data_IF_182144954490
#
_entry.id   IF_182144954490
#
_cell.length_a   1.000
_cell.length_b   1.000
_cell.length_c   1.000
_cell.angle_alpha   90.00
_cell.angle_beta   90.00
_cell.angle_gamma   90.00
#
_symmetry.space_group_name_H-M   'P 1'
#
loop_
_entity.id
_entity.type
_entity.pdbx_description
1 polymer ?
#
# COMPACT_ATOMS: atom_id res chain seq x y z
N UNK A 1 -24.34 -4.29 -6.91
CA UNK A 1 -22.68 -4.75 -7.28
C UNK A 1 -22.19 -5.98 -6.68
N UNK A 2 -22.20 -6.39 -5.40
CA UNK A 2 -21.70 -7.86 -5.22
C UNK A 2 -22.23 -8.80 -5.81
N UNK A 3 -23.56 -8.85 -6.51
CA UNK A 3 -23.91 -10.21 -7.55
C UNK A 3 -23.17 -10.22 -8.90
N UNK A 4 -22.91 -8.83 -9.25
CA UNK A 4 -21.88 -8.78 -10.39
C UNK A 4 -20.63 -9.29 -10.36
N UNK A 5 -19.90 -9.00 -8.99
CA UNK A 5 -18.55 -9.26 -8.98
C UNK A 5 -18.82 -11.32 -8.50
N UNK A 6 -20.40 -11.87 -8.37
CA UNK A 6 -19.90 -13.30 -7.64
C UNK A 6 -20.63 -14.02 -8.99
N UNK A 7 -20.99 -13.26 -9.72
CA UNK A 7 -21.22 -13.63 -11.36
C UNK A 7 -20.18 -13.87 -12.29
N UNK A 8 -18.80 -12.97 -11.67
CA UNK A 8 -17.86 -13.07 -12.55
C UNK A 8 -17.51 -11.86 -13.44
N UNK A 9 -18.53 -10.65 -13.08
CA UNK A 9 -18.24 -9.83 -14.18
C UNK A 9 -16.89 -8.52 -14.46
N UNK A 10 -16.21 -9.12 -12.83
CA UNK A 10 -15.25 -7.82 -12.78
C UNK A 10 -14.02 -9.29 -12.77
N UNK A 11 -12.68 -8.73 -13.80
CA UNK A 11 -11.69 -9.30 -13.05
C UNK A 11 -10.64 -9.24 -12.28
N UNK A 12 -10.90 -8.09 -11.72
CA UNK A 12 -10.35 -7.72 -10.37
C UNK A 12 -11.10 -6.62 -9.30
N UNK A 13 -10.71 -7.32 -8.23
CA UNK A 13 -11.86 -6.33 -7.15
C UNK A 13 -10.66 -5.86 -6.07
N UNK A 14 -10.11 -4.19 -6.16
CA UNK A 14 -9.84 -3.56 -5.05
C UNK A 14 -10.58 -3.02 -4.09
N UNK A 15 -10.04 -3.68 -2.44
CA UNK A 15 -10.81 -3.37 -1.43
C UNK A 15 -9.47 -3.19 -0.38
N UNK A 16 -9.95 -2.24 0.42
CA UNK A 16 -9.18 -1.71 2.06
C UNK A 16 -9.08 -2.59 2.50
N UNK A 17 -7.98 -3.15 3.67
CA UNK A 17 -8.34 -3.94 5.05
C UNK A 17 -9.79 -3.63 5.64
N UNK A 18 -9.40 -2.55 5.94
CA UNK A 18 -11.04 -2.17 6.20
C UNK A 18 -12.06 -2.26 5.79
N UNK A 19 -12.26 -2.11 4.81
CA UNK A 19 -13.52 -3.15 4.01
C UNK A 19 -14.20 -4.54 4.57
N UNK A 20 -12.53 -5.41 4.54
CA UNK A 20 -13.09 -6.57 4.28
C UNK A 20 -13.30 -6.77 6.10
N UNK A 21 -12.46 -5.94 6.92
CA UNK A 21 -12.35 -6.74 8.24
C UNK A 21 -13.06 -5.83 9.49
N UNK A 22 -13.43 -4.51 8.81
CA UNK A 22 -14.29 -3.68 9.60
C UNK A 22 -16.06 -3.95 9.99
N UNK A 23 -16.90 -3.58 10.28
CA UNK A 23 -17.92 -3.48 10.86
C UNK A 23 -18.92 -2.20 10.44
N UNK A 24 -19.03 -2.18 9.26
CA UNK A 24 -19.77 -1.07 8.62
C UNK A 24 -20.78 -2.00 7.46
N UNK A 25 -21.73 -1.64 6.45
CA UNK A 25 -22.83 -2.04 5.62
C UNK A 25 -21.86 -2.94 4.65
N UNK A 26 -20.78 -2.59 3.95
CA UNK A 26 -20.15 -2.53 3.40
C UNK A 26 -19.56 -3.96 3.80
N UNK A 27 -18.75 -3.91 4.88
CA UNK A 27 -18.13 -5.35 5.63
C UNK A 27 -19.16 -6.29 5.30
N UNK A 28 -20.54 -6.27 5.97
CA UNK A 28 -21.51 -7.16 5.93
C UNK A 28 -21.26 -7.96 4.20
N UNK A 29 -21.91 -6.99 3.34
CA UNK A 29 -21.45 -7.58 2.13
C UNK A 29 -20.40 -8.22 1.31
N UNK A 30 -19.37 -7.72 2.07
CA UNK A 30 -17.86 -8.70 1.43
C UNK A 30 -17.74 -9.83 2.20
N UNK A 31 -18.33 -10.36 3.62
CA UNK A 31 -18.56 -11.13 4.01
C UNK A 31 -19.13 -12.11 3.34
N UNK A 32 -20.48 -12.05 2.50
CA UNK A 32 -21.27 -12.87 1.61
C UNK A 32 -20.56 -13.24 0.31
N UNK A 33 -19.42 -12.58 -0.07
CA UNK A 33 -18.89 -13.35 -1.19
C UNK A 33 -17.77 -14.11 -0.47
N UNK A 34 -17.31 -13.75 0.96
CA UNK A 34 -16.53 -15.53 1.36
C UNK A 34 -17.07 -16.37 1.69
N UNK A 35 -18.66 -15.93 2.20
CA UNK A 35 -19.36 -16.96 2.13
C UNK A 35 -19.66 -17.98 1.06
N UNK A 36 -19.66 -17.79 -0.19
CA UNK A 36 -20.19 -17.96 -1.62
C UNK A 36 -19.09 -18.43 -2.05
N UNK A 37 -19.46 -19.98 -2.30
CA UNK A 37 -18.35 -21.28 -2.46
C UNK A 37 -18.05 -20.86 -3.58
N UNK A 38 -18.91 -20.51 -4.60
CA UNK A 38 -19.11 -20.64 -5.90
C UNK A 38 -18.29 -19.31 -6.20
N UNK A 39 -18.31 -17.87 -5.82
CA UNK A 39 -17.28 -16.88 -5.87
C UNK A 39 -15.35 -17.20 -5.71
N UNK A 40 -15.84 -18.23 -4.41
CA UNK A 40 -14.49 -18.84 -3.90
C UNK A 40 -13.77 -19.60 -4.72
N UNK A 41 -14.46 -20.21 -5.26
CA UNK A 41 -13.49 -21.39 -6.39
C UNK A 41 -12.98 -20.46 -7.61
N UNK A 42 -13.99 -19.03 -7.89
CA UNK A 42 -13.26 -18.34 -9.32
C UNK A 42 -12.42 -17.45 -8.36
N UNK A 43 -11.53 -17.43 -7.26
CA UNK A 43 -10.27 -16.80 -7.18
C UNK A 43 -9.25 -17.23 -7.96
N UNK A 44 -8.65 -16.95 -8.30
CA UNK A 44 -7.25 -16.79 -8.74
C UNK A 44 -5.82 -16.56 -8.05
N UNK A 45 -5.97 -15.49 -7.43
CA UNK A 45 -5.37 -15.09 -6.19
C UNK A 45 -5.70 -13.90 -5.38
N UNK A 46 -4.79 -13.87 -4.23
CA UNK A 46 -5.15 -12.77 -3.66
C UNK A 46 -3.79 -11.87 -3.45
N UNK A 47 -3.89 -10.52 -3.98
CA UNK A 47 -2.60 -9.86 -4.27
C UNK A 47 -2.58 -8.87 -2.80
N UNK A 48 -1.60 -8.71 -2.31
CA UNK A 48 -1.68 -7.56 -0.82
C UNK A 48 -0.26 -6.91 -1.49
N UNK A 49 -0.59 -5.63 -1.76
CA UNK A 49 -0.08 -4.27 -2.11
C UNK A 49 0.47 -3.82 -0.77
N UNK A 50 1.65 -2.92 -0.84
CA UNK A 50 2.15 -2.50 0.72
C UNK A 50 2.63 -3.32 1.79
N UNK A 51 2.78 -5.08 1.21
CA UNK A 51 2.23 -5.86 2.38
C UNK A 51 3.74 -5.85 3.33
N UNK A 52 4.65 -4.98 3.49
CA UNK A 52 4.86 -4.81 4.41
C UNK A 52 4.30 -3.94 6.03
N UNK A 53 2.90 -3.44 5.33
CA UNK A 53 2.08 -3.06 6.58
C UNK A 53 1.83 -4.18 7.38
N UNK A 54 1.67 -5.26 7.05
CA UNK A 54 1.73 -6.34 8.03
C UNK A 54 2.74 -6.41 9.02
N UNK A 55 3.71 -5.78 8.75
CA UNK A 55 4.86 -5.83 10.10
C UNK A 55 5.68 -4.62 10.66
N UNK A 56 4.87 -3.59 10.32
CA UNK A 56 5.09 -2.09 10.51
C UNK A 56 3.90 -1.13 10.73
N UNK A 57 3.60 -0.24 11.59
CA UNK A 57 3.83 0.77 12.37
C UNK A 57 3.33 0.42 13.65
N UNK A 58 3.23 0.23 14.66
CA UNK A 58 2.84 0.06 16.21
C UNK A 58 1.15 -0.20 16.14
N UNK A 59 0.34 0.38 16.78
CA UNK A 59 -1.27 0.48 17.28
C UNK A 59 -1.91 1.12 16.96
N UNK A 60 -1.40 1.95 16.13
CA UNK A 60 -1.81 3.25 14.93
C UNK A 60 -1.67 2.98 13.69
N UNK A 61 -0.86 2.08 12.83
CA UNK A 61 -0.93 1.83 11.52
C UNK A 61 -1.80 1.08 11.20
N UNK A 62 -2.96 1.33 10.51
CA UNK A 62 -3.88 0.22 9.82
C UNK A 62 -4.11 -1.25 10.23
N UNK A 63 -4.62 -1.00 11.47
CA UNK A 63 -4.78 -2.63 12.56
C UNK A 63 -5.07 -3.43 11.24
N UNK A 64 -6.18 -3.15 10.50
CA UNK A 64 -6.27 -4.77 9.72
C UNK A 64 -5.83 -5.64 8.87
N UNK A 65 -4.39 -4.69 8.49
CA UNK A 65 -3.33 -5.31 7.90
C UNK A 65 -2.79 -6.70 8.46
N UNK A 66 -2.55 -6.84 9.95
CA UNK A 66 -2.35 -7.74 10.71
C UNK A 66 -3.32 -9.06 10.57
N UNK A 67 -4.67 -8.58 10.04
CA UNK A 67 -5.40 -9.70 9.96
C UNK A 67 -5.28 -10.64 8.67
N UNK A 68 -4.92 -9.75 7.83
CA UNK A 68 -4.97 -10.44 6.38
C UNK A 68 -4.41 -11.93 6.27
N UNK A 69 -3.96 -12.51 7.38
CA UNK A 69 -3.83 -13.80 6.88
C UNK A 69 -5.20 -14.87 7.26
N UNK A 70 -5.93 -14.04 8.06
CA UNK A 70 -7.45 -14.74 7.89
C UNK A 70 -7.82 -15.14 6.61
N UNK A 71 -7.56 -14.24 5.21
CA UNK A 71 -8.26 -14.25 4.13
C UNK A 71 -7.19 -16.03 3.37
N UNK A 72 -5.92 -16.05 3.93
CA UNK A 72 -5.74 -17.89 3.50
C UNK A 72 -6.60 -18.81 4.12
N UNK A 73 -7.36 -18.74 5.14
CA UNK A 73 -7.77 -19.65 5.87
C UNK A 73 -9.13 -19.69 5.38
N UNK A 74 -9.74 -18.94 5.07
CA UNK A 74 -11.25 -18.06 4.46
C UNK A 74 -11.31 -19.09 2.31
N UNK A 75 -10.39 -18.99 2.15
CA UNK A 75 -9.88 -19.32 0.68
C UNK A 75 -8.50 -19.81 0.83
N UNK A 76 -8.73 -21.15 1.17
CA UNK A 76 -7.48 -22.48 1.47
C UNK A 76 -7.38 -23.02 -0.36
N UNK A 77 -5.99 -22.98 -0.89
CA UNK A 77 -5.43 -23.30 -2.03
C UNK A 77 -5.34 -21.88 -3.23
N UNK A 78 -5.80 -20.83 -2.62
CA UNK A 78 -5.60 -19.83 -3.69
C UNK A 78 -4.04 -19.28 -3.40
N UNK A 79 -3.38 -18.70 -4.33
CA UNK A 79 -2.01 -18.43 -4.25
C UNK A 79 -2.08 -16.88 -3.55
N UNK A 80 -1.45 -16.48 -2.76
CA UNK A 80 -1.19 -15.50 -2.28
C UNK A 80 -0.05 -14.68 -2.71
N UNK A 81 -0.16 -13.56 -3.17
CA UNK A 81 1.16 -12.67 -3.37
C UNK A 81 0.90 -11.15 -2.66
N UNK A 82 2.18 -11.29 -1.97
CA UNK A 82 2.48 -9.88 -1.38
C UNK A 82 3.90 -9.20 -2.33
N UNK A 83 3.55 -7.69 -2.42
CA UNK A 83 4.44 -6.83 -3.42
C UNK A 83 4.71 -5.52 -2.45
N UNK A 84 5.91 -5.50 -2.21
CA UNK A 84 6.13 -4.15 -1.76
C UNK A 84 7.59 -3.37 -2.15
N UNK A 85 7.93 -2.49 -2.00
CA UNK A 85 8.86 -1.75 -2.66
C UNK A 85 10.07 -2.23 -1.10
N UNK A 86 10.24 -2.16 -0.14
CA UNK A 86 10.70 -2.20 1.12
C UNK A 86 10.15 -3.37 1.87
N UNK A 87 11.00 -3.81 2.27
CA UNK A 87 11.21 -5.05 3.18
C UNK A 87 12.57 -5.56 3.60
N UNK A 88 12.95 -5.70 5.05
CA UNK A 88 13.97 -6.51 5.84
C UNK A 88 13.85 -7.58 5.31
N UNK A 89 15.09 -8.46 5.39
CA UNK A 89 15.17 -9.67 5.73
C UNK A 89 14.22 -10.05 7.07
N UNK A 90 14.73 -9.35 8.22
CA UNK A 90 13.74 -10.15 9.22
C UNK A 90 12.06 -9.81 9.25
N UNK A 91 11.86 -8.25 8.74
CA UNK A 91 10.45 -8.23 8.43
C UNK A 91 9.98 -9.30 7.52
N UNK A 92 10.45 -9.75 6.44
CA UNK A 92 9.54 -10.16 5.56
C UNK A 92 9.77 -11.86 6.45
N UNK A 93 10.47 -12.78 7.28
CA UNK A 93 9.73 -13.36 8.14
C UNK A 93 8.62 -13.48 9.06
N UNK A 94 8.76 -12.05 9.93
CA UNK A 94 7.43 -11.92 10.46
C UNK A 94 6.37 -11.88 9.86
N UNK A 95 6.32 -11.04 8.19
CA UNK A 95 5.59 -10.54 7.83
C UNK A 95 4.52 -12.52 7.29
N UNK A 96 5.84 -13.21 6.84
CA UNK A 96 5.30 -14.63 6.34
C UNK A 96 4.56 -15.03 7.52
N UNK A 97 4.72 -15.08 8.83
CA UNK A 97 3.89 -15.83 9.68
C UNK A 97 2.64 -14.47 10.44
N UNK A 98 2.34 -13.43 10.04
CA UNK A 98 1.54 -12.94 9.76
C UNK A 98 0.66 -13.37 9.10
N UNK A 99 0.88 -14.09 7.60
CA UNK A 99 0.07 -14.31 6.38
C UNK A 99 -0.18 -15.46 6.69
N UNK A 100 0.23 -16.58 7.43
CA UNK A 100 0.50 -17.55 7.86
C UNK A 100 1.23 -18.54 6.59
N UNK A 101 1.97 -18.09 5.68
CA UNK A 101 2.60 -18.11 5.08
C UNK A 101 3.82 -19.30 5.55
N UNK A 102 3.70 -20.95 5.44
CA UNK A 102 5.10 -21.68 5.40
C UNK A 102 6.01 -21.79 4.57
N UNK A 103 5.88 -21.04 3.30
CA UNK A 103 6.92 -20.95 2.30
C UNK A 103 6.57 -19.81 1.66
N UNK A 104 7.84 -19.25 0.84
CA UNK A 104 7.24 -18.16 -0.18
C UNK A 104 8.24 -18.07 -1.11
N UNK A 105 7.79 -17.91 -2.43
CA UNK A 105 8.96 -17.70 -3.84
C UNK A 105 9.23 -15.86 -3.70
N UNK A 106 10.43 -15.82 -3.33
CA UNK A 106 10.87 -14.08 -2.97
C UNK A 106 11.61 -13.68 -4.02
N UNK A 107 11.31 -13.26 -4.58
CA UNK A 107 11.83 -12.17 -5.66
C UNK A 107 12.11 -10.85 -5.16
N UNK A 108 13.81 -10.33 -5.07
CA UNK A 108 14.35 -9.08 -4.67
C UNK A 108 14.70 -8.84 -6.23
N UNK A 109 14.35 -7.61 -6.54
CA UNK A 109 14.74 -6.46 -7.14
C UNK A 109 15.37 -5.50 -7.20
N UNK A 110 16.82 -5.30 -7.26
CA UNK A 110 17.96 -4.22 -6.84
C UNK A 110 17.43 -3.50 -7.93
N UNK A 111 17.37 -2.65 -8.60
CA UNK A 111 17.96 -1.63 -9.35
C UNK A 111 17.75 -0.02 -9.09
N UNK A 112 19.14 0.07 -9.06
CA UNK A 112 19.84 2.01 -8.77
C UNK A 112 19.20 2.18 -10.23
N UNK A 113 19.05 3.45 -9.81
CA UNK A 113 18.43 4.19 -10.80
C UNK A 113 19.77 5.33 -10.94
N UNK A 114 20.63 4.51 -12.79
CA UNK A 114 21.66 5.71 -12.95
C UNK A 114 21.14 7.11 -13.35
N UNK A 115 19.99 7.09 -13.69
CA UNK A 115 19.47 8.25 -14.42
C UNK A 115 18.90 9.48 -13.10
N UNK A 116 19.23 9.33 -11.85
CA UNK A 116 19.55 9.99 -10.79
C UNK A 116 20.36 10.44 -9.86
N UNK A 117 20.41 12.05 -10.03
CA UNK A 117 21.42 12.50 -9.46
C UNK A 117 20.94 13.80 -8.04
N UNK A 118 21.65 12.72 -7.27
CA UNK A 118 21.20 12.88 -5.14
C UNK A 118 22.02 14.40 -5.40
N UNK A 119 21.52 15.43 -4.78
CA UNK A 119 21.66 16.61 -4.04
C UNK A 119 21.47 17.04 -3.03
N UNK A 120 22.88 17.70 -1.66
CA UNK A 120 22.38 18.11 -0.51
C UNK A 120 22.71 19.44 -0.49
N UNK A 121 21.95 20.77 0.01
CA UNK A 121 22.51 22.06 0.08
C UNK A 121 21.36 22.35 1.17
N UNK A 122 22.33 23.31 2.18
CA UNK A 122 22.14 23.72 3.09
C UNK A 122 20.79 24.92 3.13
N UNK A 123 20.08 25.02 3.40
CA UNK A 123 18.87 26.23 3.25
C UNK A 123 19.23 27.29 3.79
N UNK A 124 18.76 28.37 3.02
CA UNK A 124 19.31 29.90 4.00
C UNK A 124 17.98 29.91 4.73
N UNK A 125 18.33 30.92 5.68
CA UNK A 125 17.20 31.36 6.80
C UNK A 125 15.88 31.78 6.03
N UNK A 126 16.29 32.70 4.90
CA UNK A 126 15.12 32.71 3.87
C UNK A 126 14.53 31.61 3.12
N UNK A 127 13.54 30.85 3.72
CA UNK A 127 13.10 29.83 2.55
C UNK A 127 12.47 30.13 0.73
N UNK A 128 12.47 31.13 0.73
CA UNK A 128 11.77 32.09 -0.15
C UNK A 128 13.44 31.54 -1.37
N UNK A 129 14.28 32.49 -1.05
CA UNK A 129 15.45 32.29 -1.47
C UNK A 129 15.78 30.90 -1.71
N UNK A 130 16.16 30.10 -1.06
CA UNK A 130 15.98 28.52 -1.19
C UNK A 130 15.38 27.79 -2.12
N UNK A 131 14.10 27.97 -1.93
CA UNK A 131 13.48 27.52 -3.17
C UNK A 131 13.58 27.76 -4.34
N UNK A 132 13.56 29.62 -4.40
CA UNK A 132 14.34 30.06 -6.43
C UNK A 132 15.33 29.46 -6.91
N UNK A 133 16.37 28.85 -6.01
CA UNK A 133 17.22 28.23 -6.33
C UNK A 133 17.03 27.22 -7.02
N UNK A 134 15.54 26.01 -6.57
CA UNK A 134 15.55 24.64 -6.68
C UNK A 134 14.05 24.95 -8.01
N UNK A 135 13.47 26.11 -8.06
CA UNK A 135 12.69 26.36 -8.89
C UNK A 135 12.75 26.54 -10.46
N UNK A 136 14.47 27.17 -10.55
CA UNK A 136 14.63 27.32 -12.34
C UNK A 136 14.95 26.10 -13.27
N UNK A 137 14.68 24.68 -12.57
CA UNK A 137 15.12 23.74 -13.65
C UNK A 137 13.13 23.30 -13.93
N UNK A 138 12.67 23.01 -15.15
CA UNK A 138 12.16 22.66 -15.80
C UNK A 138 10.64 22.04 -14.90
N UNK A 139 10.39 20.51 -15.00
CA UNK A 139 9.12 20.17 -14.07
C UNK A 139 9.28 19.48 -12.81
N UNK A 140 9.94 20.06 -11.73
CA UNK A 140 10.18 20.51 -10.36
C UNK A 140 8.74 19.47 -9.56
N UNK A 141 8.86 18.79 -8.70
CA UNK A 141 8.24 18.02 -7.84
C UNK A 141 8.79 18.86 -6.71
N UNK A 142 8.21 19.53 -5.25
CA UNK A 142 8.68 20.15 -4.00
C UNK A 142 7.82 19.12 -3.33
N UNK A 143 8.88 18.16 -2.30
CA UNK A 143 8.15 18.00 -1.07
C UNK A 143 7.98 18.72 -0.02
N UNK A 144 7.44 18.87 1.22
CA UNK A 144 7.59 19.59 2.74
C UNK A 144 6.76 18.52 3.78
N UNK A 145 8.03 18.48 4.66
CA UNK A 145 7.70 17.94 5.65
C UNK A 145 6.59 18.18 6.38
N UNK A 146 5.76 19.61 6.39
CA UNK A 146 4.38 20.27 6.91
C UNK A 146 3.84 20.41 6.04
N UNK A 147 2.47 20.31 6.01
CA UNK A 147 1.72 20.43 5.11
C UNK A 147 1.12 21.92 5.48
N UNK A 148 1.26 22.50 6.93
CA UNK A 148 1.29 23.99 6.95
C UNK A 148 1.97 24.77 6.61
N UNK A 149 3.24 24.32 6.20
CA UNK A 149 4.35 25.07 5.39
C UNK A 149 4.27 25.44 3.35
N UNK A 150 3.53 24.10 2.86
CA UNK A 150 2.94 23.91 2.25
C UNK A 150 2.08 24.74 1.43
N UNK A 151 0.70 24.98 2.46
CA UNK A 151 -0.05 26.00 1.80
C UNK A 151 0.24 27.24 1.98
N UNK A 152 1.11 28.14 2.88
CA UNK A 152 2.21 29.03 2.85
C UNK A 152 3.07 29.70 1.62
N UNK A 153 3.83 28.21 0.80
CA UNK A 153 4.45 28.21 -0.55
C UNK A 153 3.42 28.18 -1.56
N UNK A 154 2.26 27.45 -1.20
CA UNK A 154 1.40 27.40 -2.29
C UNK A 154 0.61 28.58 -3.07
N UNK A 155 0.03 29.42 -1.82
CA UNK A 155 -0.53 30.63 -1.99
C UNK A 155 0.37 31.59 -2.35
N UNK A 156 1.85 31.93 -2.57
CA UNK A 156 2.56 32.49 -2.51
C UNK A 156 3.32 32.33 -4.02
N UNK A 157 3.11 31.26 -4.69
CA UNK A 157 3.34 30.87 -6.16
C UNK A 157 2.98 30.66 -7.23
N UNK A 158 1.00 31.57 -6.81
CA UNK A 158 0.78 31.50 -8.00
C UNK A 158 -0.19 32.63 -8.13
N UNK A 159 1.17 33.73 -7.79
CA UNK A 159 1.06 35.07 -8.26
C UNK A 159 1.66 35.02 -9.56
#
# INVERSE_FOLDING_TARGET
MIRRIIEGEFRAVFMSPEIIFGDCPTSKLVRELWNNTCWRKQLLAIVVDEVHCVEKWGNKFRPEYARLGELRVWSPGVPFVGVTATLTADALTQTMDKLFLSKANVLRVQEASTNVRLEVHTQPKDAKKGLSRLLGKDKTIIYFEKISILIKCSTRMIK
#
